data_IF_725390991120
#
_entry.id   IF_725390991120
#
_cell.length_a   1.000
_cell.length_b   1.000
_cell.length_c   1.000
_cell.angle_alpha   90.00
_cell.angle_beta   90.00
_cell.angle_gamma   90.00
#
_symmetry.space_group_name_H-M   'P 1'
#
loop_
_entity.id
_entity.type
_entity.pdbx_description
1 polymer ?
#
# COMPACT_ATOMS: atom_id res chain seq x y z
N UNK A 1 -18.90 14.03 15.02
CA UNK A 1 -18.34 12.96 13.93
C UNK A 1 -18.31 13.25 12.23
N UNK A 2 -18.08 14.45 11.92
CA UNK A 2 -18.01 15.19 10.98
C UNK A 2 -16.27 15.55 10.97
N UNK A 3 -15.57 16.00 12.17
CA UNK A 3 -14.73 16.44 12.53
C UNK A 3 -13.28 15.56 12.12
N UNK A 4 -13.93 14.07 12.48
CA UNK A 4 -12.97 13.18 12.83
C UNK A 4 -12.88 11.91 11.56
N UNK A 5 -13.36 12.68 10.64
CA UNK A 5 -13.52 12.09 8.86
C UNK A 5 -12.73 13.57 8.41
N UNK A 6 -12.71 14.25 8.78
CA UNK A 6 -11.94 15.41 8.00
C UNK A 6 -10.53 15.29 8.67
N UNK A 7 -10.58 14.99 9.89
CA UNK A 7 -8.78 14.75 10.37
C UNK A 7 -8.55 13.38 10.16
N UNK A 8 -9.47 12.45 9.83
CA UNK A 8 -8.30 11.43 8.88
C UNK A 8 -7.85 11.71 7.32
N UNK A 9 -9.01 12.13 7.12
CA UNK A 9 -8.60 12.12 5.38
C UNK A 9 -7.65 13.32 5.21
N UNK A 10 -7.39 14.44 5.83
CA UNK A 10 -6.20 15.32 6.18
C UNK A 10 -4.70 13.76 6.36
N UNK A 11 -4.86 13.37 7.49
CA UNK A 11 -3.72 12.19 8.06
C UNK A 11 -3.46 11.58 6.83
N UNK A 12 -4.55 10.45 6.29
CA UNK A 12 -4.72 9.58 5.05
C UNK A 12 -3.62 10.08 3.79
N UNK A 13 -3.53 11.69 3.42
CA UNK A 13 -3.20 12.28 2.46
C UNK A 13 -2.12 12.93 2.97
N UNK A 14 -1.59 13.36 4.62
CA UNK A 14 -0.37 13.50 5.10
C UNK A 14 0.60 12.40 4.75
N UNK A 15 0.08 11.30 5.01
CA UNK A 15 0.79 9.98 4.85
C UNK A 15 1.42 9.62 3.76
N UNK A 16 0.34 9.35 2.63
CA UNK A 16 0.28 9.76 0.97
C UNK A 16 1.86 10.34 0.49
N UNK A 17 1.71 11.62 1.26
CA UNK A 17 2.52 12.30 0.42
C UNK A 17 4.05 12.23 1.34
N UNK A 18 4.07 11.28 2.61
CA UNK A 18 5.40 10.88 2.81
C UNK A 18 5.76 9.67 2.33
N UNK A 19 4.81 8.84 1.89
CA UNK A 19 5.63 7.90 1.44
C UNK A 19 5.71 8.04 -0.23
N UNK A 20 5.55 9.23 -0.64
CA UNK A 20 5.87 9.84 -1.99
C UNK A 20 7.50 10.74 -2.00
N UNK A 21 7.25 10.78 -0.62
CA UNK A 21 8.85 10.99 -0.29
C UNK A 21 10.29 9.69 0.35
N UNK A 22 9.47 8.59 -0.48
CA UNK A 22 10.21 7.18 -0.05
C UNK A 22 10.50 7.09 1.02
N UNK A 23 9.58 7.47 2.09
CA UNK A 23 10.11 6.96 3.55
C UNK A 23 9.33 5.96 3.79
N UNK A 24 10.14 4.68 4.33
CA UNK A 24 9.42 3.75 4.70
C UNK A 24 7.99 3.88 5.36
N UNK A 25 7.48 2.53 5.46
CA UNK A 25 5.72 2.66 6.54
C UNK A 25 6.22 2.32 8.08
N UNK A 26 6.93 1.97 8.73
CA UNK A 26 7.09 1.85 9.62
C UNK A 26 8.04 3.27 10.15
N UNK A 27 8.84 4.36 8.94
CA UNK A 27 8.86 5.59 9.46
C UNK A 27 8.15 6.03 9.85
N UNK A 28 6.97 6.44 8.50
CA UNK A 28 5.78 7.58 9.00
C UNK A 28 5.11 6.86 9.42
N UNK A 29 4.64 5.93 10.11
CA UNK A 29 3.87 5.45 11.24
C UNK A 29 4.54 6.17 12.54
N UNK A 30 5.78 6.12 12.53
CA UNK A 30 6.42 5.97 13.87
C UNK A 30 6.54 7.92 13.86
N UNK A 31 6.86 8.66 13.07
CA UNK A 31 6.33 9.89 13.12
C UNK A 31 4.99 10.50 13.63
N UNK A 32 4.16 9.67 13.38
CA UNK A 32 3.04 10.38 13.51
C UNK A 32 2.64 9.62 15.39
N UNK A 33 3.73 8.61 15.49
CA UNK A 33 3.23 8.06 17.22
C UNK A 33 4.39 9.45 17.48
N UNK A 34 5.54 9.82 17.40
CA UNK A 34 6.55 10.65 17.86
C UNK A 34 5.87 12.09 18.15
N UNK A 35 4.54 12.14 17.39
CA UNK A 35 3.91 13.85 17.64
C UNK A 35 3.29 13.36 18.42
N UNK A 36 2.36 11.90 18.82
CA UNK A 36 1.56 12.40 19.82
C UNK A 36 2.22 12.16 21.27
N UNK A 37 3.23 11.12 21.10
CA UNK A 37 4.23 11.31 22.54
C UNK A 37 5.15 12.46 22.82
N UNK A 38 5.55 12.88 21.80
CA UNK A 38 6.13 14.52 22.49
C UNK A 38 5.01 15.57 23.39
N UNK A 39 3.73 15.09 22.76
CA UNK A 39 2.78 16.03 22.98
C UNK A 39 2.33 15.84 24.33
N UNK A 40 1.22 14.11 24.49
CA UNK A 40 1.16 13.62 25.65
C UNK A 40 1.93 13.22 26.94
N UNK A 41 2.80 12.75 26.39
CA UNK A 41 3.96 11.37 27.10
C UNK A 41 5.29 11.75 27.45
N UNK A 42 5.62 12.83 26.89
CA UNK A 42 7.28 13.10 27.37
C UNK A 42 7.43 12.93 28.94
N UNK A 43 6.71 13.18 29.87
CA UNK A 43 6.83 13.15 30.97
C UNK A 43 6.35 11.75 32.02
N UNK A 44 5.29 10.75 31.37
CA UNK A 44 5.05 9.87 31.50
C UNK A 44 4.74 8.79 31.09
N UNK A 45 4.92 7.76 31.36
CA UNK A 45 4.72 5.86 30.90
C UNK A 45 3.41 5.87 30.52
N UNK A 46 3.56 4.94 29.31
CA UNK A 46 2.15 5.17 28.30
C UNK A 46 2.29 3.45 27.80
N UNK A 47 0.55 2.87 27.45
CA UNK A 47 0.72 1.59 26.33
C UNK A 47 0.58 1.88 25.22
N UNK A 48 0.70 0.92 24.66
CA UNK A 48 0.16 1.16 23.29
C UNK A 48 -1.42 0.99 23.32
N UNK A 49 -1.94 1.00 23.69
CA UNK A 49 -3.35 1.14 23.72
C UNK A 49 -3.51 2.88 23.96
N UNK A 50 -2.95 3.60 24.82
CA UNK A 50 -3.35 4.75 25.12
C UNK A 50 -2.89 5.84 23.84
N UNK A 51 -1.66 5.16 23.39
CA UNK A 51 -1.11 6.02 22.37
C UNK A 51 -1.89 5.66 21.43
N UNK A 52 -2.93 4.60 20.54
CA UNK A 52 -3.66 4.44 19.19
C UNK A 52 -4.57 5.01 20.04
N UNK A 53 -5.21 4.84 21.35
CA UNK A 53 -6.68 6.60 21.35
C UNK A 53 -5.98 7.65 20.93
N UNK A 54 -5.40 8.08 21.43
CA UNK A 54 -4.64 9.50 21.27
C UNK A 54 -3.95 9.79 19.78
N UNK A 55 -3.66 8.73 19.34
CA UNK A 55 -3.63 8.75 17.50
C UNK A 55 -4.97 9.39 16.82
N UNK A 56 -6.09 8.29 17.67
CA UNK A 56 -7.11 8.61 16.83
C UNK A 56 -7.87 9.51 17.47
N UNK A 57 -7.85 10.22 18.41
CA UNK A 57 -8.39 11.73 18.91
C UNK A 57 -7.35 12.67 18.02
N UNK A 58 -6.37 12.78 17.88
CA UNK A 58 -5.64 13.65 17.39
C UNK A 58 -5.89 13.59 15.38
N UNK A 59 -5.46 12.52 15.12
CA UNK A 59 -5.32 12.35 13.42
C UNK A 59 -6.87 11.68 12.68
N UNK A 60 -7.58 10.82 13.62
CA UNK A 60 -8.92 9.80 13.42
C UNK A 60 -8.48 8.86 12.13
N UNK A 61 -6.98 8.40 12.99
CA UNK A 61 -6.18 7.65 12.13
C UNK A 61 -6.33 5.98 13.55
N UNK A 62 -6.95 5.15 13.39
CA UNK A 62 -6.80 3.85 14.41
C UNK A 62 -6.28 3.18 13.44
N UNK A 63 -4.59 2.51 14.14
CA UNK A 63 -3.36 2.05 13.65
C UNK A 63 -3.67 0.71 14.57
N UNK A 64 -3.53 -0.40 13.84
CA UNK A 64 -3.35 -1.84 14.70
C UNK A 64 -2.32 -1.58 15.85
N UNK A 65 -2.08 -2.28 16.41
CA UNK A 65 -1.22 -2.38 18.12
C UNK A 65 -0.11 -2.85 17.36
N UNK A 66 -0.07 -4.05 16.71
CA UNK A 66 1.33 -4.72 16.35
C UNK A 66 2.07 -3.69 15.08
N UNK A 67 1.41 -2.69 14.42
CA UNK A 67 1.98 -1.62 13.85
C UNK A 67 2.88 -0.84 14.57
N UNK A 68 2.01 -0.53 15.37
CA UNK A 68 2.36 0.86 16.49
C UNK A 68 3.49 0.15 16.82
N UNK A 69 3.25 -1.18 17.68
CA UNK A 69 4.89 -1.81 18.03
C UNK A 69 5.82 -2.06 17.33
N UNK A 70 5.73 -2.75 16.10
CA UNK A 70 6.94 -2.57 14.90
C UNK A 70 7.83 -1.31 14.89
N UNK A 71 6.79 -0.15 14.70
CA UNK A 71 6.89 1.60 14.42
C UNK A 71 8.38 1.84 15.07
N UNK A 72 7.94 1.73 16.45
CA UNK A 72 8.00 1.87 17.85
C UNK A 72 9.71 1.18 17.73
N UNK A 73 9.39 -0.27 17.91
CA UNK A 73 10.31 -1.12 17.85
C UNK A 73 11.49 -0.59 16.53
N UNK A 74 11.27 -0.01 15.31
CA UNK A 74 12.37 0.06 14.26
C UNK A 74 12.95 0.96 14.40
N UNK A 75 12.31 2.07 14.78
CA UNK A 75 12.49 3.65 14.26
C UNK A 75 12.27 4.28 16.08
N UNK A 76 11.80 3.62 16.95
CA UNK A 76 11.80 4.25 18.12
C UNK A 76 12.52 4.50 18.91
N UNK A 77 13.47 3.13 19.15
CA UNK A 77 14.40 2.08 20.45
C UNK A 77 15.69 3.37 20.80
N UNK A 78 16.01 4.39 19.93
CA UNK A 78 16.66 5.62 20.57
C UNK A 78 15.77 6.42 21.76
N UNK A 79 14.96 6.31 21.60
CA UNK A 79 14.21 7.30 22.34
C UNK A 79 13.21 6.60 23.45
N UNK A 80 12.61 5.36 22.72
CA UNK A 80 11.91 4.93 23.99
C UNK A 80 12.19 3.74 24.34
N UNK A 81 12.01 3.36 25.86
CA UNK A 81 12.25 1.99 26.23
C UNK A 81 11.15 1.82 26.83
N UNK A 82 10.78 -0.02 26.51
CA UNK A 82 10.13 -0.68 27.72
C UNK A 82 10.06 -1.17 29.02
N UNK A 83 9.69 -0.90 29.23
CA UNK A 83 10.09 -1.25 31.05
C UNK A 83 8.45 -2.09 31.46
N UNK A 84 8.43 -2.99 33.19
CA UNK A 84 7.37 -3.89 33.46
C UNK A 84 5.96 -2.62 33.69
N UNK A 85 5.92 -1.01 33.51
CA UNK A 85 4.65 -0.44 34.03
C UNK A 85 4.24 -0.14 32.50
N UNK A 86 5.37 0.06 31.35
CA UNK A 86 4.68 -0.10 29.97
C UNK A 86 5.73 0.80 28.91
N UNK A 87 6.14 1.42 28.02
CA UNK A 87 6.63 2.53 27.32
C UNK A 87 7.27 3.78 28.19
N UNK A 88 8.64 3.93 27.98
CA UNK A 88 8.74 5.05 28.62
C UNK A 88 9.79 6.01 27.70
N UNK A 89 9.56 7.36 27.78
CA UNK A 89 10.55 8.00 26.94
C UNK A 89 12.26 7.88 27.60
N UNK A 90 13.42 7.92 27.32
CA UNK A 90 14.14 7.82 27.91
C UNK A 90 14.89 9.53 27.31
N UNK A 91 15.33 9.43 25.98
CA UNK A 91 16.03 10.58 25.33
C UNK A 91 14.83 11.73 24.83
N UNK A 92 14.88 12.53 25.84
CA UNK A 92 14.04 14.01 25.25
C UNK A 92 14.76 14.63 23.65
N UNK A 93 15.69 14.04 23.30
CA UNK A 93 15.88 14.45 21.56
C UNK A 93 15.14 13.74 20.64
N UNK A 94 13.71 12.97 21.19
CA UNK A 94 12.76 12.68 20.02
C UNK A 94 12.20 14.31 20.09
N UNK A 95 12.76 14.71 18.82
CA UNK A 95 12.35 16.06 18.43
C UNK A 95 10.69 15.86 17.61
N UNK A 96 10.28 16.85 18.47
CA UNK A 96 8.66 16.76 17.45
C UNK A 96 9.33 16.73 15.33
N UNK A 97 9.45 15.76 14.81
CA UNK A 97 10.04 15.42 13.96
C UNK A 97 8.67 16.42 12.56
N UNK A 98 8.03 17.07 13.46
CA UNK A 98 6.36 17.46 12.63
C UNK A 98 6.06 19.08 12.47
N UNK A 99 7.28 19.71 11.93
CA UNK A 99 6.90 21.00 11.27
C UNK A 99 6.12 20.58 9.57
N UNK A 100 6.85 19.51 9.33
CA UNK A 100 6.29 19.03 8.03
C UNK A 100 5.64 18.15 7.88
N UNK A 101 4.95 17.46 9.31
CA UNK A 101 3.58 17.05 9.13
C UNK A 101 2.64 17.83 9.65
N UNK A 102 2.72 18.81 10.41
CA UNK A 102 2.16 19.32 10.85
C UNK A 102 1.52 20.58 9.51
N UNK A 103 2.80 21.05 8.92
CA UNK A 103 2.38 21.91 7.82
C UNK A 103 1.70 21.00 6.66
N UNK A 104 1.95 20.06 6.19
CA UNK A 104 1.33 19.15 5.33
C UNK A 104 -0.40 18.66 5.21
N UNK A 105 -0.25 18.25 7.06
CA UNK A 105 -1.48 18.02 7.36
C UNK A 105 -2.55 18.87 7.50
N UNK A 106 -2.15 20.20 7.81
CA UNK A 106 -2.93 21.68 7.74
C UNK A 106 -3.07 22.43 6.10
N UNK A 107 -2.34 21.62 5.72
CA UNK A 107 -2.05 21.91 3.92
C UNK A 107 -3.51 21.54 3.41
N UNK A 108 -3.93 20.04 4.07
CA UNK A 108 -5.38 19.39 3.36
C UNK A 108 -6.50 19.45 4.35
N UNK A 109 -6.25 20.27 5.47
CA UNK A 109 -7.41 20.56 6.55
C UNK A 109 -8.05 21.64 6.29
N UNK A 110 -7.00 22.39 5.17
CA UNK A 110 -7.09 23.92 4.38
C UNK A 110 -8.24 23.25 3.29
N UNK A 111 -7.39 22.73 2.37
CA UNK A 111 -8.23 21.89 1.60
C UNK A 111 -9.26 21.86 1.28
N UNK A 112 -9.62 20.88 2.20
CA UNK A 112 -10.88 20.19 3.14
C UNK A 112 -11.78 21.21 3.38
N UNK A 113 -11.69 22.34 4.06
CA UNK A 113 -12.38 23.72 4.33
C UNK A 113 -12.60 24.45 2.92
N UNK A 114 -11.53 24.45 2.16
CA UNK A 114 -11.92 24.58 0.70
C UNK A 114 -12.89 24.68 -0.38
N UNK A 115 -13.07 23.13 -0.46
CA UNK A 115 -14.19 21.87 -0.73
C UNK A 115 -15.64 22.06 -0.46
N UNK A 116 -15.23 22.09 1.23
CA UNK A 116 -16.62 22.38 2.14
C UNK A 116 -17.35 23.73 1.85
N UNK A 117 -17.09 25.07 1.23
CA UNK A 117 -17.57 26.22 1.47
C UNK A 117 -19.02 25.76 0.31
N UNK A 118 -19.35 25.42 -0.71
CA UNK A 118 -20.13 25.05 -0.94
C UNK A 118 -21.72 24.39 -0.64
N UNK A 119 -21.72 24.34 0.91
CA UNK A 119 -22.35 23.54 1.76
C UNK A 119 -23.79 24.37 1.96
N UNK A 120 -24.60 23.55 1.45
CA UNK A 120 -25.82 23.17 2.73
C UNK A 120 -26.16 21.41 2.90
N UNK A 121 -25.04 21.13 2.09
CA UNK A 121 -24.42 19.74 2.68
C UNK A 121 -24.07 19.18 3.52
N UNK A 122 -24.97 18.62 4.73
CA UNK A 122 -24.53 17.94 6.19
C UNK A 122 -24.27 16.25 6.28
N UNK A 123 -23.72 16.11 4.65
CA UNK A 123 -23.35 14.72 4.57
C UNK A 123 -22.18 15.03 3.97
N UNK A 124 -21.24 16.03 3.51
CA UNK A 124 -20.23 16.03 2.56
C UNK A 124 -19.19 15.55 2.97
N UNK A 125 -18.72 15.08 3.95
CA UNK A 125 -17.96 14.35 4.70
C UNK A 125 -17.82 12.91 4.31
N UNK A 126 -18.99 12.07 4.37
CA UNK A 126 -19.47 11.20 4.39
C UNK A 126 -19.89 10.90 3.02
N UNK A 127 -20.26 11.30 1.73
CA UNK A 127 -20.11 11.48 0.74
C UNK A 127 -19.07 11.62 -0.22
N UNK A 128 -18.12 12.62 0.89
CA UNK A 128 -16.65 12.75 0.26
C UNK A 128 -15.68 11.15 0.26
N UNK A 129 -16.33 10.36 1.54
CA UNK A 129 -15.35 9.37 2.08
C UNK A 129 -15.90 8.25 1.25
N UNK A 130 -17.08 8.11 0.86
CA UNK A 130 -17.96 6.84 0.27
C UNK A 130 -17.09 6.99 -1.64
N UNK A 131 -17.02 8.31 -2.11
CA UNK A 131 -16.66 8.79 -3.11
C UNK A 131 -15.05 8.13 -3.29
N UNK A 132 -14.10 8.80 -2.37
CA UNK A 132 -12.61 8.48 -2.21
C UNK A 132 -12.47 6.84 -2.14
N UNK A 133 -13.33 6.03 -1.79
CA UNK A 133 -13.07 4.84 -1.41
C UNK A 133 -14.16 3.52 -2.52
N UNK A 134 -15.09 3.60 -2.75
CA UNK A 134 -16.04 3.18 -3.70
C UNK A 134 -16.22 3.72 -5.11
N UNK A 135 -15.90 4.60 -5.27
CA UNK A 135 -15.87 5.85 -6.43
C UNK A 135 -17.32 5.98 -6.76
N UNK A 136 -17.64 5.74 -8.02
CA UNK A 136 -19.13 6.28 -8.75
C UNK A 136 -19.92 4.57 -8.75
N UNK A 137 -18.58 3.37 -8.63
CA UNK A 137 -19.75 1.93 -8.56
C UNK A 137 -20.89 1.79 -7.72
N UNK A 138 -21.35 2.33 -6.88
CA UNK A 138 -22.65 2.10 -5.92
C UNK A 138 -23.79 3.59 -6.43
N UNK A 139 -24.49 3.48 -6.51
CA UNK A 139 -25.14 4.44 -7.42
C UNK A 139 -26.27 4.66 -6.14
N UNK A 140 -26.53 3.65 -5.55
CA UNK A 140 -27.47 4.35 -3.78
C UNK A 140 -26.58 4.49 -2.71
N UNK A 141 -25.45 4.59 -2.75
CA UNK A 141 -24.96 5.49 -1.47
C UNK A 141 -24.34 6.85 -1.84
N UNK A 142 -24.04 6.98 -2.72
CA UNK A 142 -23.49 8.22 -2.92
C UNK A 142 -24.67 9.34 -3.58
N UNK A 143 -24.82 10.33 -3.24
CA UNK A 143 -26.13 11.48 -3.41
C UNK A 143 -25.03 12.19 -5.01
N UNK A 144 -26.37 11.79 -5.43
CA UNK A 144 -26.44 12.27 -7.34
C UNK A 144 -26.11 13.78 -6.93
N UNK A 145 -26.99 14.58 -6.56
CA UNK A 145 -26.62 16.05 -6.81
C UNK A 145 -25.55 16.10 -6.01
N UNK A 146 -25.08 15.44 -5.43
CA UNK A 146 -24.02 15.93 -4.58
C UNK A 146 -22.83 15.75 -5.44
N UNK A 147 -22.86 14.47 -5.97
CA UNK A 147 -22.00 13.94 -7.25
C UNK A 147 -21.64 15.00 -8.50
N UNK A 148 -22.51 15.75 -8.87
CA UNK A 148 -22.73 16.83 -9.57
C UNK A 148 -22.09 17.97 -9.04
N UNK A 149 -21.97 18.02 -8.06
CA UNK A 149 -22.12 19.41 -7.16
C UNK A 149 -20.42 19.19 -7.11
N UNK A 150 -19.66 18.24 -7.06
CA UNK A 150 -18.37 18.04 -6.54
C UNK A 150 -17.93 18.14 -7.97
N UNK A 151 -18.38 17.34 -8.82
CA UNK A 151 -17.92 17.53 -10.35
C UNK A 151 -17.51 18.96 -10.92
N UNK A 152 -18.48 19.85 -10.63
CA UNK A 152 -18.25 21.02 -11.53
C UNK A 152 -16.74 21.94 -10.29
N UNK A 153 -16.99 22.00 -8.95
CA UNK A 153 -15.70 22.11 -7.92
C UNK A 153 -14.48 21.34 -8.87
N UNK A 154 -14.78 20.39 -9.48
CA UNK A 154 -13.13 19.70 -9.39
C UNK A 154 -12.63 20.14 -11.31
N UNK A 155 -13.97 20.87 -11.99
CA UNK A 155 -13.28 21.21 -13.11
C UNK A 155 -13.45 22.55 -12.77
N UNK A 156 -13.72 23.42 -11.75
CA UNK A 156 -13.11 24.82 -11.98
C UNK A 156 -11.78 25.02 -11.53
N UNK A 157 -11.41 23.75 -10.68
CA UNK A 157 -10.26 24.02 -9.59
C UNK A 157 -9.58 22.83 -9.93
N UNK A 158 -8.28 23.01 -11.15
CA UNK A 158 -7.72 21.99 -11.57
C UNK A 158 -6.82 21.34 -11.08
N UNK A 159 -6.34 22.19 -9.51
CA UNK A 159 -5.26 21.48 -8.52
C UNK A 159 -6.00 20.90 -7.90
N UNK A 160 -7.01 20.69 -7.67
CA UNK A 160 -8.13 19.63 -6.07
C UNK A 160 -7.83 18.61 -7.19
N UNK A 161 -7.49 18.02 -8.13
CA UNK A 161 -7.64 16.38 -8.70
C UNK A 161 -6.57 15.96 -8.17
N UNK A 162 -4.92 16.71 -8.04
CA UNK A 162 -4.07 16.23 -7.23
C UNK A 162 -4.78 15.61 -6.22
N UNK A 163 -5.14 16.76 -5.24
CA UNK A 163 -5.03 16.67 -3.85
C UNK A 163 -6.08 15.03 -3.70
N UNK A 164 -7.18 15.25 -4.03
CA UNK A 164 -8.35 14.04 -4.13
C UNK A 164 -7.77 13.00 -4.30
N UNK A 165 -6.94 12.94 -5.35
CA UNK A 165 -6.26 11.63 -5.83
C UNK A 165 -5.31 11.30 -4.78
N UNK A 166 -4.69 12.24 -4.03
CA UNK A 166 -3.28 11.57 -3.18
C UNK A 166 -4.45 11.50 -2.00
N UNK A 167 -5.43 12.04 -1.86
CA UNK A 167 -6.48 12.05 -0.31
C UNK A 167 -6.95 10.30 -0.88
N UNK A 168 -7.64 9.68 -1.92
CA UNK A 168 -7.71 8.97 -2.34
C UNK A 168 -6.94 7.55 -1.89
N UNK A 169 -5.81 7.80 -2.22
CA UNK A 169 -4.30 6.63 -2.39
C UNK A 169 -4.27 6.75 -1.08
N UNK A 170 -3.57 8.01 -0.30
CA UNK A 170 -4.00 7.67 1.35
C UNK A 170 -4.91 6.69 1.83
N UNK A 171 -5.86 6.86 1.93
CA UNK A 171 -7.34 6.60 2.30
C UNK A 171 -7.31 4.63 1.64
N UNK A 172 -6.78 4.09 0.33
CA UNK A 172 -6.86 3.19 0.17
C UNK A 172 -5.58 2.52 1.16
N UNK A 173 -4.72 3.03 1.08
CA UNK A 173 -3.65 2.00 2.03
C UNK A 173 -3.93 2.03 3.12
N UNK A 174 -4.45 3.20 4.15
CA UNK A 174 -4.86 2.95 5.61
C UNK A 174 -5.85 2.03 5.75
N UNK A 175 -6.86 1.92 5.09
CA UNK A 175 -7.64 0.67 4.74
C UNK A 175 -7.35 -0.61 4.50
N UNK A 176 -5.76 -0.71 3.92
CA UNK A 176 -4.62 -2.05 3.96
C UNK A 176 -4.27 -2.26 5.04
N UNK A 177 -3.94 -1.03 5.80
CA UNK A 177 -2.94 -0.88 6.64
C UNK A 177 -3.80 -1.12 8.23
N UNK A 178 -5.32 -0.39 8.44
CA UNK A 178 -6.11 -0.73 9.44
C UNK A 178 -7.03 -1.89 9.76
N UNK A 179 -6.53 -2.75 8.62
CA UNK A 179 -7.59 -4.21 8.48
C UNK A 179 -8.80 -3.87 8.28
N UNK A 180 -9.09 -2.85 7.99
CA UNK A 180 -10.62 -2.07 8.12
C UNK A 180 -11.01 -2.74 6.42
N UNK A 181 -10.22 -3.12 5.62
CA UNK A 181 -10.56 -4.02 4.58
C UNK A 181 -11.51 -5.35 5.36
N UNK A 182 -12.76 -4.79 5.62
CA UNK A 182 -13.98 -5.70 6.19
C UNK A 182 -13.23 -6.76 5.89
N UNK A 183 -13.04 -7.84 6.68
CA UNK A 183 -12.67 -9.46 6.75
C UNK A 183 -14.14 -10.26 6.95
N UNK A 184 -15.45 -9.43 7.34
CA UNK A 184 -16.67 -9.46 7.05
C UNK A 184 -17.39 -9.00 5.98
N UNK A 185 -16.78 -8.76 5.01
CA UNK A 185 -16.92 -9.06 3.46
C UNK A 185 -16.22 -9.98 3.68
N UNK A 186 -17.23 -11.25 3.30
CA UNK A 186 -16.94 -12.68 2.63
C UNK A 186 -16.57 -12.32 1.27
N UNK A 187 -15.23 -11.93 1.46
CA UNK A 187 -14.22 -12.19 -0.08
C UNK A 187 -14.22 -13.65 0.30
N UNK A 188 -14.98 -14.25 -0.02
CA UNK A 188 -15.05 -15.79 0.07
C UNK A 188 -15.32 -15.76 -2.05
N UNK A 189 -15.02 -14.53 -2.29
CA UNK A 189 -14.44 -13.92 -3.80
C UNK A 189 -13.34 -14.63 -4.13
N UNK A 190 -12.76 -15.14 -4.33
CA UNK A 190 -11.66 -16.14 -4.48
C UNK A 190 -10.91 -14.48 -5.94
N UNK A 191 -9.53 -14.38 -5.26
CA UNK A 191 -9.09 -13.30 -6.65
C UNK A 191 -8.12 -14.29 -7.46
N UNK A 192 -8.87 -14.38 -8.28
CA UNK A 192 -7.51 -14.92 -9.47
C UNK A 192 -6.32 -14.63 -9.91
N UNK A 193 -5.20 -14.75 -9.41
CA UNK A 193 -4.39 -13.91 -10.36
C UNK A 193 -3.75 -15.01 -11.21
N UNK A 194 -3.91 -13.68 -12.69
CA UNK A 194 -3.13 -14.53 -13.66
C UNK A 194 -1.55 -14.09 -13.90
N UNK A 195 -1.20 -15.03 -13.66
CA UNK A 195 0.46 -15.05 -14.05
C UNK A 195 0.99 -14.80 -15.96
N UNK A 196 1.89 -14.12 -15.63
CA UNK A 196 2.29 -13.75 -16.74
C UNK A 196 3.44 -14.30 -17.05
N UNK A 197 3.93 -14.50 -18.74
CA UNK A 197 4.73 -15.30 -18.74
C UNK A 197 6.32 -15.09 -18.35
N UNK A 198 6.79 -13.87 -18.11
CA UNK A 198 8.26 -13.48 -16.82
C UNK A 198 7.62 -14.29 -15.44
N UNK A 199 6.70 -14.56 -14.66
CA UNK A 199 6.30 -14.41 -13.55
C UNK A 199 6.86 -15.79 -13.27
N UNK A 200 6.36 -16.71 -14.63
CA UNK A 200 6.35 -18.26 -14.60
C UNK A 200 8.08 -18.65 -14.61
N UNK A 201 8.75 -17.64 -15.37
CA UNK A 201 9.98 -17.48 -15.44
C UNK A 201 11.10 -17.45 -13.96
N UNK A 202 10.07 -15.96 -13.77
CA UNK A 202 10.74 -15.88 -12.15
C UNK A 202 10.40 -17.10 -11.37
N UNK A 203 9.22 -17.78 -11.26
CA UNK A 203 9.36 -19.01 -10.23
C UNK A 203 10.08 -20.18 -10.63
N UNK A 204 10.12 -20.63 -12.22
CA UNK A 204 11.10 -21.58 -12.55
C UNK A 204 12.54 -20.85 -12.17
N UNK A 205 12.73 -19.86 -12.06
CA UNK A 205 14.36 -19.36 -11.86
C UNK A 205 15.29 -19.27 -13.06
N UNK A 206 14.91 -19.31 -14.54
CA UNK A 206 14.96 -18.83 -15.56
C UNK A 206 15.47 -17.45 -15.73
N UNK A 207 14.83 -16.43 -14.85
CA UNK A 207 15.56 -15.04 -14.81
C UNK A 207 16.42 -14.99 -13.20
N UNK A 208 17.68 -14.75 -13.28
CA UNK A 208 18.45 -14.34 -12.52
C UNK A 208 18.03 -14.63 -10.81
N UNK A 209 18.73 -14.97 -10.34
CA UNK A 209 18.49 -15.47 -9.07
C UNK A 209 17.92 -14.30 -7.85
N UNK A 210 17.77 -12.69 -8.05
CA UNK A 210 17.07 -12.08 -7.94
C UNK A 210 15.63 -12.11 -7.64
N UNK A 211 15.20 -12.13 -8.90
CA UNK A 211 13.90 -12.50 -9.59
C UNK A 211 13.10 -13.40 -8.98
N UNK A 212 14.27 -14.87 -8.66
CA UNK A 212 13.52 -16.02 -8.18
C UNK A 212 13.42 -15.72 -6.47
N UNK A 213 13.94 -14.75 -6.01
CA UNK A 213 13.93 -14.61 -4.16
C UNK A 213 12.50 -13.33 -4.41
N UNK A 214 12.41 -12.86 -5.18
CA UNK A 214 10.96 -12.14 -5.43
C UNK A 214 9.79 -12.37 -5.65
N UNK A 215 9.62 -13.61 -6.36
CA UNK A 215 8.42 -14.67 -6.44
C UNK A 215 8.50 -15.06 -5.78
N UNK A 216 9.84 -16.22 -4.72
CA UNK A 216 9.24 -17.00 -3.69
C UNK A 216 8.78 -15.90 -2.68
N UNK A 217 9.13 -14.77 -1.88
CA UNK A 217 8.80 -13.94 -1.65
C UNK A 217 7.02 -13.79 -1.56
N UNK A 218 6.78 -13.42 -2.70
CA UNK A 218 4.82 -13.55 -3.24
C UNK A 218 4.51 -14.57 -2.73
N UNK A 219 4.84 -15.47 -3.61
CA UNK A 219 4.25 -16.98 -2.87
C UNK A 219 4.48 -17.20 -1.67
N UNK A 220 5.21 -16.99 -0.85
CA UNK A 220 5.10 -17.27 0.76
C UNK A 220 4.18 -16.42 1.19
N UNK A 221 3.15 -15.61 0.59
CA UNK A 221 2.12 -14.83 1.18
C UNK A 221 1.44 -15.21 0.35
N UNK A 222 0.57 -15.54 -0.43
CA UNK A 222 0.02 -16.34 -1.53
C UNK A 222 -0.53 -17.80 -0.78
N UNK A 223 0.92 -18.16 0.17
CA UNK A 223 0.80 -19.91 0.63
C UNK A 223 -0.01 -19.11 2.23
N UNK A 224 0.67 -18.13 2.45
CA UNK A 224 0.16 -17.43 3.54
C UNK A 224 -1.25 -17.14 3.89
N UNK A 225 -1.92 -16.67 3.04
CA UNK A 225 -3.56 -16.30 2.52
C UNK A 225 -4.69 -17.53 2.46
N UNK A 226 -3.88 -18.47 1.79
CA UNK A 226 -4.17 -19.53 1.37
C UNK A 226 -4.96 -19.77 0.06
N UNK A 227 -4.38 -20.67 -0.59
CA UNK A 227 -4.28 -21.22 -1.87
C UNK A 227 -5.50 -20.93 -2.75
N UNK A 228 -6.92 -21.03 -1.94
CA UNK A 228 -8.20 -21.05 -1.95
C UNK A 228 -8.83 -20.26 -2.45
N UNK A 229 -8.34 -18.95 -1.84
CA UNK A 229 -8.59 -17.43 -1.70
C UNK A 229 -7.93 -16.71 -2.77
N UNK A 230 -6.87 -17.30 -3.64
CA UNK A 230 -5.81 -16.73 -4.61
C UNK A 230 -5.38 -17.47 -5.30
N UNK A 231 -5.60 -18.47 -6.08
CA UNK A 231 -5.70 -19.07 -7.28
C UNK A 231 -4.83 -18.57 -8.03
N UNK A 232 -3.72 -18.99 -8.76
CA UNK A 232 -2.83 -18.59 -9.62
C UNK A 232 -3.32 -19.48 -10.93
N UNK A 233 -3.29 -19.00 -11.87
CA UNK A 233 -3.43 -19.37 -13.33
C UNK A 233 -2.63 -18.43 -14.41
N UNK A 234 -2.51 -19.45 -15.70
CA UNK A 234 -2.24 -18.44 -16.74
C UNK A 234 -3.31 -19.24 -17.75
N UNK A 235 -3.01 -18.18 -18.96
CA UNK A 235 -3.71 -18.18 -20.00
C UNK A 235 -3.46 -18.69 -21.19
N UNK A 236 -4.10 -19.66 -21.99
CA UNK A 236 -3.00 -20.01 -23.11
C UNK A 236 -2.11 -19.53 -24.18
N UNK A 237 -2.66 -18.13 -23.76
CA UNK A 237 -1.41 -17.54 -24.33
C UNK A 237 -0.15 -17.41 -23.97
N UNK A 238 0.03 -17.49 -22.62
CA UNK A 238 0.99 -17.23 -22.12
C UNK A 238 1.27 -18.69 -21.66
N UNK A 239 0.85 -19.84 -22.28
CA UNK A 239 1.07 -21.18 -22.19
C UNK A 239 2.18 -21.20 -23.61
N UNK A 240 1.25 -20.72 -24.47
CA UNK A 240 2.34 -20.89 -26.14
C UNK A 240 3.01 -19.87 -26.05
N UNK A 241 2.98 -18.56 -25.12
CA UNK A 241 4.57 -17.83 -25.43
C UNK A 241 5.69 -18.96 -24.48
N UNK A 242 5.66 -19.70 -23.63
CA UNK A 242 5.97 -20.34 -22.71
C UNK A 242 7.23 -21.43 -23.69
N UNK A 243 5.77 -21.92 -24.45
CA UNK A 243 6.47 -22.86 -25.66
C UNK A 243 6.99 -22.46 -27.16
N UNK A 244 6.62 -21.54 -27.28
CA UNK A 244 7.33 -20.64 -28.24
C UNK A 244 8.62 -20.71 -27.90
N UNK A 245 8.83 -19.66 -26.82
CA UNK A 245 10.44 -19.49 -26.24
C UNK A 245 11.38 -20.91 -26.05
N UNK A 246 10.57 -22.03 -25.68
CA UNK A 246 11.36 -23.34 -25.53
C UNK A 246 11.79 -23.63 -26.86
N UNK A 247 10.71 -24.02 -27.89
CA UNK A 247 11.23 -24.23 -29.33
C UNK A 247 11.85 -23.44 -29.74
N UNK A 248 12.10 -21.95 -29.53
CA UNK A 248 13.15 -21.25 -30.31
C UNK A 248 14.42 -21.98 -29.44
N UNK A 249 14.88 -21.59 -28.20
CA UNK A 249 15.86 -22.15 -27.56
C UNK A 249 16.21 -23.77 -28.08
N UNK A 250 15.31 -24.52 -28.76
CA UNK A 250 16.20 -25.74 -29.09
C UNK A 250 16.09 -25.36 -30.55
N UNK A 251 15.45 -24.94 -31.06
CA UNK A 251 16.28 -24.44 -32.85
C UNK A 251 17.02 -23.76 -32.96
N UNK A 252 17.51 -22.52 -31.82
CA UNK A 252 18.93 -22.12 -31.60
C UNK A 252 19.78 -22.88 -31.64
N UNK A 253 19.93 -23.95 -30.26
CA UNK A 253 21.07 -24.61 -29.78
C UNK A 253 21.27 -25.51 -30.96
N UNK A 254 20.32 -26.20 -31.91
CA UNK A 254 20.38 -26.97 -32.66
C UNK A 254 21.14 -26.64 -34.07
N UNK A 255 21.20 -25.72 -34.24
CA UNK A 255 21.39 -24.43 -35.18
C UNK A 255 22.30 -23.86 -35.35
N UNK A 256 22.77 -23.60 -34.10
CA UNK A 256 24.05 -22.98 -33.79
C UNK A 256 24.21 -21.25 -34.61
N UNK A 257 22.96 -20.89 -34.20
CA UNK A 257 22.72 -19.39 -34.83
C UNK A 257 23.32 -18.47 -33.89
N UNK A 258 24.14 -17.48 -34.30
CA UNK A 258 24.80 -16.65 -33.63
C UNK A 258 24.02 -14.99 -33.46
N UNK A 259 23.18 -15.06 -34.39
CA UNK A 259 22.93 -13.42 -34.37
C UNK A 259 21.40 -13.37 -33.71
N UNK A 260 21.04 -14.14 -32.82
CA UNK A 260 19.77 -13.51 -31.77
C UNK A 260 20.57 -13.10 -30.72
N UNK A 261 19.88 -11.88 -30.24
CA UNK A 261 19.93 -10.83 -28.67
C UNK A 261 19.32 -11.75 -27.43
N UNK A 262 19.58 -12.65 -26.83
CA UNK A 262 19.05 -13.42 -26.27
C UNK A 262 18.40 -12.39 -24.77
N UNK A 263 17.22 -12.92 -24.63
CA UNK A 263 16.59 -12.63 -23.27
C UNK A 263 17.20 -13.18 -22.55
N UNK A 264 17.41 -12.57 -21.09
CA UNK A 264 17.95 -13.59 -20.03
C UNK A 264 17.45 -14.79 -19.67
N UNK A 265 16.30 -15.25 -20.20
CA UNK A 265 15.35 -16.70 -19.93
C UNK A 265 16.43 -17.15 -21.03
N UNK A 266 16.42 -17.29 -21.91
CA UNK A 266 16.81 -17.56 -23.36
C UNK A 266 18.95 -17.71 -22.90
N UNK A 267 19.08 -16.45 -22.48
CA UNK A 267 20.79 -17.01 -22.44
C UNK A 267 20.34 -18.34 -21.19
N UNK A 268 19.43 -18.32 -20.10
CA UNK A 268 19.76 -19.27 -18.74
C UNK A 268 19.64 -20.56 -19.40
N UNK A 269 18.51 -21.05 -20.55
CA UNK A 269 18.19 -22.11 -21.20
C UNK A 269 19.26 -22.47 -22.17
N UNK A 270 20.24 -21.43 -23.04
CA UNK A 270 21.43 -21.80 -23.75
C UNK A 270 22.03 -22.32 -22.85
N UNK A 271 22.15 -21.61 -21.99
CA UNK A 271 24.13 -22.39 -20.85
C UNK A 271 23.85 -22.99 -19.97
N UNK A 272 22.35 -23.44 -20.10
CA UNK A 272 22.38 -25.08 -18.60
C UNK A 272 21.93 -25.72 -18.68
N UNK A 273 21.70 -25.91 -19.97
CA UNK A 273 21.36 -27.48 -20.87
C UNK A 273 22.54 -27.93 -21.39
N UNK A 274 22.11 -28.86 -22.05
CA UNK A 274 23.71 -29.30 -22.69
C UNK A 274 22.83 -29.95 -24.25
N UNK A 275 21.65 -30.30 -24.45
CA UNK A 275 21.10 -30.25 -25.86
C UNK A 275 19.68 -29.87 -25.98
N UNK A 276 18.89 -30.51 -26.82
CA UNK A 276 17.75 -30.23 -27.10
C UNK A 276 16.73 -30.91 -26.11
N UNK A 277 17.17 -32.14 -25.85
CA UNK A 277 16.48 -33.72 -25.29
C UNK A 277 16.43 -32.67 -23.70
N UNK A 278 17.36 -32.32 -23.65
CA UNK A 278 17.50 -32.00 -21.74
C UNK A 278 16.52 -30.34 -22.01
N UNK A 279 16.21 -29.63 -22.39
CA UNK A 279 14.81 -28.80 -22.50
C UNK A 279 13.75 -29.21 -22.36
N UNK A 280 13.61 -30.26 -23.03
CA UNK A 280 11.97 -31.27 -23.19
C UNK A 280 11.97 -31.76 -21.64
N UNK A 281 12.66 -31.78 -20.66
CA UNK A 281 12.49 -32.45 -19.20
C UNK A 281 11.85 -31.25 -18.70
N UNK A 282 11.64 -30.36 -18.73
CA UNK A 282 11.71 -29.01 -17.97
C UNK A 282 10.04 -27.69 -18.70
#
# INVERSE_FOLDING_TARGET
MTDNIQSLLASVATYKVFLNKRKQQDEILFIFCQQVICEYFLAKPFNLGELNKKIQDTFGLDIPIFALQDAIQRKGKKFIKRDETGYKVVNNEIKSTSIELEETRKSYCNFLKEISPLKNDRNFDKNLYSFLLEGNKDNNKIDREWLLDFSKILEEHKNFKENIEIMKQGLILYEGLSNKIDAKRNNREKIILFLDTEILFHAAGYNKGEYKKIFDAFFKLVKKYGYLLLPLHYTDIVEKEVRDIFEAAKYHKKNKNLNYIPTSVMEYLMSNFEDDGAIETE
#
